data_IF_375598903891
#
_entry.id   IF_375598903891
#
_cell.length_a   1.000
_cell.length_b   1.000
_cell.length_c   1.000
_cell.angle_alpha   90.00
_cell.angle_beta   90.00
_cell.angle_gamma   90.00
#
_symmetry.space_group_name_H-M   'P 1'
#
loop_
_entity.id
_entity.type
_entity.pdbx_description
1 polymer ?
#
# COMPACT_ATOMS: atom_id res chain seq x y z
N UNK A 1 48.18 -41.72 -65.47
CA UNK A 1 49.44 -42.12 -63.80
C UNK A 1 47.39 -41.74 -62.77
N UNK A 2 47.21 -42.95 -62.24
CA UNK A 2 45.90 -42.84 -60.84
C UNK A 2 45.72 -42.38 -59.96
N UNK A 3 45.10 -42.21 -59.37
CA UNK A 3 44.62 -41.92 -57.39
C UNK A 3 44.01 -40.47 -57.25
N UNK A 4 43.26 -40.44 -56.80
CA UNK A 4 42.30 -40.58 -55.89
C UNK A 4 41.09 -39.39 -54.87
N UNK A 5 40.41 -39.33 -54.50
CA UNK A 5 39.77 -40.52 -53.90
C UNK A 5 39.25 -39.36 -53.12
N UNK A 6 37.98 -38.87 -52.42
CA UNK A 6 37.58 -38.62 -50.72
C UNK A 6 35.89 -37.40 -51.30
N UNK A 7 34.59 -38.33 -50.70
CA UNK A 7 33.44 -38.21 -50.73
C UNK A 7 33.44 -37.15 -49.57
N UNK A 8 32.20 -36.40 -50.07
CA UNK A 8 31.41 -35.60 -49.31
C UNK A 8 31.32 -36.52 -47.83
N UNK A 9 30.89 -35.81 -46.33
CA UNK A 9 30.14 -35.86 -45.48
C UNK A 9 29.45 -34.59 -44.49
N UNK A 10 28.12 -34.66 -45.23
CA UNK A 10 27.47 -33.38 -44.76
C UNK A 10 27.33 -33.41 -42.93
N UNK A 11 27.51 -33.22 -42.36
CA UNK A 11 26.90 -33.29 -40.71
C UNK A 11 25.82 -32.41 -40.46
N UNK A 12 24.69 -32.91 -40.55
CA UNK A 12 23.58 -32.34 -40.23
C UNK A 12 23.18 -31.91 -38.89
N UNK A 13 23.50 -31.18 -37.99
CA UNK A 13 23.88 -30.59 -36.79
C UNK A 13 21.88 -30.90 -36.30
N UNK A 14 21.73 -31.96 -36.26
CA UNK A 14 20.45 -32.13 -35.42
C UNK A 14 20.24 -30.83 -34.30
N UNK A 15 19.27 -30.20 -34.41
CA UNK A 15 18.35 -29.05 -33.60
C UNK A 15 18.03 -29.88 -31.82
N UNK A 16 19.01 -29.89 -31.09
CA UNK A 16 18.76 -30.67 -29.87
C UNK A 16 18.26 -29.95 -28.89
N UNK A 17 16.55 -30.34 -28.75
CA UNK A 17 16.02 -29.56 -27.74
C UNK A 17 15.84 -29.02 -27.14
N UNK A 18 15.37 -27.82 -26.88
CA UNK A 18 14.85 -27.03 -25.98
C UNK A 18 14.46 -26.92 -24.92
N UNK A 19 15.52 -27.89 -24.10
CA UNK A 19 15.97 -28.14 -22.45
C UNK A 19 15.12 -26.78 -21.53
N UNK A 20 13.88 -26.46 -21.07
CA UNK A 20 14.07 -25.52 -20.63
C UNK A 20 15.06 -25.30 -19.35
N UNK A 21 15.80 -24.34 -19.06
CA UNK A 21 16.91 -24.24 -18.11
C UNK A 21 15.92 -24.33 -16.69
N UNK A 22 16.40 -25.28 -16.09
CA UNK A 22 15.63 -25.32 -14.59
C UNK A 22 16.53 -24.72 -13.79
N UNK A 23 16.25 -23.77 -13.02
CA UNK A 23 17.02 -23.11 -12.35
C UNK A 23 17.51 -23.55 -10.94
N UNK A 24 18.84 -24.12 -11.07
CA UNK A 24 19.50 -24.79 -10.02
C UNK A 24 19.21 -24.18 -8.61
N UNK A 25 18.73 -25.08 -7.41
CA UNK A 25 18.07 -24.91 -6.09
C UNK A 25 18.93 -23.73 -5.77
N UNK A 26 18.40 -22.63 -5.42
CA UNK A 26 19.20 -21.70 -4.83
C UNK A 26 19.47 -21.90 -3.26
N UNK A 27 20.58 -22.32 -2.74
CA UNK A 27 20.73 -22.90 -1.63
C UNK A 27 21.77 -22.48 -0.79
N UNK A 28 22.56 -20.91 -1.51
CA UNK A 28 23.74 -20.37 -1.37
C UNK A 28 23.82 -18.73 -1.14
N UNK A 29 22.66 -18.23 -1.52
CA UNK A 29 23.08 -16.79 -1.59
C UNK A 29 21.71 -15.96 -1.20
N UNK A 30 20.70 -16.09 -0.47
CA UNK A 30 19.67 -15.92 -0.02
C UNK A 30 19.25 -16.40 0.76
N UNK A 31 18.29 -15.43 2.05
CA UNK A 31 17.40 -15.80 3.02
C UNK A 31 16.72 -17.44 3.17
N UNK A 32 16.85 -17.90 4.10
CA UNK A 32 16.04 -19.02 3.81
C UNK A 32 14.64 -19.07 3.78
N UNK A 33 14.11 -18.19 3.43
CA UNK A 33 12.67 -17.56 2.98
C UNK A 33 13.28 -17.92 1.46
N UNK A 34 13.79 -17.93 0.68
CA UNK A 34 14.33 -17.79 -0.55
C UNK A 34 14.21 -18.92 -1.34
N UNK A 35 14.33 -20.07 -0.14
CA UNK A 35 14.90 -21.65 -0.76
C UNK A 35 13.39 -22.33 -0.98
N UNK A 36 13.54 -22.90 -2.26
CA UNK A 36 12.35 -22.95 -3.12
C UNK A 36 12.87 -23.48 -4.56
N UNK A 37 11.52 -24.13 -5.28
CA UNK A 37 11.87 -24.54 -6.29
C UNK A 37 11.59 -22.76 -7.46
N UNK A 38 12.27 -22.23 -7.92
CA UNK A 38 12.16 -20.73 -8.35
C UNK A 38 11.35 -21.60 -10.14
N UNK A 39 10.48 -20.80 -10.58
CA UNK A 39 10.57 -21.34 -11.89
C UNK A 39 10.54 -19.63 -12.37
N UNK A 40 11.15 -19.65 -13.74
CA UNK A 40 10.92 -18.52 -14.39
C UNK A 40 9.48 -18.30 -15.41
N UNK A 41 8.83 -16.85 -14.45
CA UNK A 41 7.20 -16.89 -15.14
C UNK A 41 7.02 -15.78 -16.03
N UNK A 42 8.42 -15.66 -17.07
CA UNK A 42 7.86 -15.33 -18.37
C UNK A 42 7.34 -15.89 -19.42
N UNK A 43 7.34 -17.19 -19.50
CA UNK A 43 6.96 -18.42 -20.46
C UNK A 43 5.13 -17.97 -19.98
N UNK A 44 4.88 -18.13 -18.99
CA UNK A 44 3.25 -17.76 -18.20
C UNK A 44 2.73 -16.51 -19.12
N UNK A 45 3.43 -15.48 -19.07
CA UNK A 45 2.85 -14.15 -19.72
C UNK A 45 2.76 -14.40 -21.07
N UNK A 46 2.64 -15.04 -21.87
CA UNK A 46 2.49 -15.63 -23.12
C UNK A 46 1.54 -16.14 -24.09
N UNK A 47 0.90 -15.79 -24.76
CA UNK A 47 1.03 -14.70 -25.81
C UNK A 47 0.96 -13.28 -24.77
N UNK A 48 2.21 -12.24 -25.23
CA UNK A 48 1.97 -11.29 -24.63
C UNK A 48 0.86 -10.32 -24.98
N UNK A 49 0.28 -9.62 -24.00
CA UNK A 49 -1.03 -8.78 -24.19
C UNK A 49 -0.68 -7.71 -25.13
N UNK A 50 -1.56 -7.55 -26.25
CA UNK A 50 -1.79 -5.95 -26.49
C UNK A 50 -1.54 -4.54 -26.13
N UNK A 51 -0.91 -3.96 -26.45
CA UNK A 51 -0.46 -2.53 -25.64
C UNK A 51 -2.16 -2.14 -24.91
N UNK A 52 -2.75 -2.08 -25.79
CA UNK A 52 -4.14 -1.53 -25.43
C UNK A 52 -4.77 -2.51 -24.25
N UNK A 53 -4.56 -3.61 -24.26
CA UNK A 53 -5.01 -4.54 -22.79
C UNK A 53 -4.25 -4.18 -21.92
N UNK A 54 -3.19 -4.09 -22.02
CA UNK A 54 -2.50 -3.94 -20.75
C UNK A 54 -3.02 -2.10 -20.04
N UNK A 55 -3.04 -1.33 -21.08
CA UNK A 55 -3.34 -0.18 -20.01
C UNK A 55 -5.06 -0.18 -19.87
N UNK A 56 -5.87 -0.97 -20.79
CA UNK A 56 -7.28 -1.27 -19.75
C UNK A 56 -7.22 -1.88 -18.36
N UNK A 57 -6.75 -3.04 -18.83
CA UNK A 57 -6.43 -3.77 -17.39
C UNK A 57 -5.59 -2.80 -16.52
N UNK A 58 -4.57 -2.16 -16.57
CA UNK A 58 -3.63 -1.04 -15.68
C UNK A 58 -4.92 -0.23 -15.37
N UNK A 59 -5.95 0.23 -15.92
CA UNK A 59 -6.67 1.78 -16.10
C UNK A 59 -7.99 0.97 -14.59
N UNK A 60 -8.49 -0.51 -14.84
CA UNK A 60 -9.46 -1.05 -14.33
C UNK A 60 -8.66 -1.40 -12.74
N UNK A 61 -7.16 -1.75 -12.60
CA UNK A 61 -6.60 -2.26 -11.54
C UNK A 61 -6.90 -0.81 -10.47
N UNK A 62 -6.06 0.38 -11.25
CA UNK A 62 -5.88 1.86 -10.55
C UNK A 62 -8.05 2.29 -10.04
N UNK A 63 -8.87 2.12 -10.73
CA UNK A 63 -10.61 1.98 -10.37
C UNK A 63 -10.88 1.38 -9.35
N UNK A 64 -10.21 -0.17 -9.19
CA UNK A 64 -11.04 -1.12 -8.26
C UNK A 64 -10.08 -0.79 -7.32
N UNK A 65 -8.67 -0.55 -7.04
CA UNK A 65 -7.88 0.16 -6.02
C UNK A 65 -8.19 1.43 -5.32
N UNK A 66 -8.64 2.20 -5.85
CA UNK A 66 -8.32 3.82 -5.32
C UNK A 66 -9.62 4.30 -5.39
N UNK A 67 -10.24 3.84 -5.91
CA UNK A 67 -11.84 4.10 -6.12
C UNK A 67 -11.87 5.56 -6.77
N UNK A 68 -11.35 6.51 -6.86
CA UNK A 68 -10.96 7.68 -7.42
C UNK A 68 -9.58 7.89 -8.03
N UNK A 69 -8.94 7.23 -9.47
CA UNK A 69 -7.94 7.86 -10.13
C UNK A 69 -7.79 8.79 -10.06
N UNK A 70 -6.26 9.71 -9.33
CA UNK A 70 -5.93 10.85 -10.08
C UNK A 70 -4.65 10.78 -10.58
N UNK A 71 -3.82 12.24 -11.35
CA UNK A 71 -2.47 12.19 -11.51
C UNK A 71 -1.64 11.74 -10.55
N UNK A 72 -1.56 11.80 -9.29
CA UNK A 72 -1.15 11.61 -8.40
C UNK A 72 -0.73 10.05 -7.55
N UNK A 73 -2.03 9.26 -7.70
CA UNK A 73 -2.44 8.25 -7.32
C UNK A 73 -1.49 7.16 -8.09
N UNK A 74 -1.81 7.66 -9.70
CA UNK A 74 -1.04 6.76 -10.61
C UNK A 74 0.67 6.96 -10.85
N UNK A 75 1.04 7.94 -10.55
CA UNK A 75 2.56 8.88 -10.27
C UNK A 75 3.06 7.54 -8.72
N UNK A 76 2.25 7.94 -7.51
CA UNK A 76 2.62 7.05 -6.49
C UNK A 76 2.52 5.36 -6.70
N UNK A 77 2.17 5.05 -7.42
CA UNK A 77 2.27 3.65 -8.21
C UNK A 77 3.05 3.20 -9.03
N UNK A 78 3.43 4.12 -9.82
CA UNK A 78 5.14 3.86 -10.82
C UNK A 78 4.69 3.26 -11.81
N UNK A 79 3.19 3.27 -12.31
CA UNK A 79 3.36 2.21 -13.29
C UNK A 79 4.08 2.46 -15.03
N UNK A 80 4.65 1.64 -15.52
CA UNK A 80 5.07 2.19 -16.58
C UNK A 80 4.68 2.77 -18.07
N UNK A 81 4.90 4.01 -18.02
CA UNK A 81 4.35 5.01 -18.88
C UNK A 81 3.33 5.81 -17.81
N UNK A 82 3.74 5.99 -16.84
CA UNK A 82 2.61 7.01 -15.63
C UNK A 82 1.03 7.28 -16.08
N UNK A 83 0.46 8.13 -15.79
CA UNK A 83 -0.53 8.65 -16.32
C UNK A 83 -1.39 8.64 -17.85
N UNK A 84 0.04 8.90 -18.11
CA UNK A 84 -0.17 8.56 -20.00
C UNK A 84 -1.11 7.48 -20.77
N UNK A 85 -0.34 6.44 -19.93
CA UNK A 85 -0.59 4.93 -20.16
C UNK A 85 -1.98 4.37 -19.90
N UNK A 86 -2.67 5.15 -19.02
CA UNK A 86 -4.10 4.87 -18.67
C UNK A 86 -5.06 6.10 -19.05
N UNK A 87 -4.64 7.48 -19.15
CA UNK A 87 -5.57 8.58 -19.74
C UNK A 87 -6.29 8.32 -21.15
N UNK A 88 -6.11 7.49 -22.22
CA UNK A 88 -6.81 7.92 -23.11
C UNK A 88 -7.93 6.36 -22.69
N UNK A 89 -7.66 5.35 -22.17
CA UNK A 89 -8.59 4.78 -21.71
C UNK A 89 -9.43 4.99 -21.05
N UNK A 90 -9.09 6.00 -19.75
CA UNK A 90 -10.21 6.61 -18.72
C UNK A 90 -10.69 7.33 -19.42
N UNK A 91 -10.35 8.36 -20.48
CA UNK A 91 -11.17 8.78 -21.68
C UNK A 91 -12.20 8.40 -22.52
N UNK A 92 -11.85 7.19 -22.82
CA UNK A 92 -12.34 6.31 -23.46
C UNK A 92 -14.10 5.45 -22.48
N UNK A 93 -13.26 5.34 -21.40
CA UNK A 93 -14.77 4.94 -20.94
C UNK A 93 -15.51 5.83 -20.33
N UNK A 94 -15.02 7.23 -19.85
CA UNK A 94 -16.15 8.24 -19.43
C UNK A 94 -16.92 8.37 -20.41
N UNK A 95 -16.44 8.59 -21.77
CA UNK A 95 -17.38 8.76 -23.31
C UNK A 95 -18.32 7.64 -23.51
N UNK A 96 -18.17 6.73 -22.61
CA UNK A 96 -19.10 5.14 -22.88
C UNK A 96 -20.07 5.30 -21.50
N UNK A 97 -19.78 6.64 -20.61
CA UNK A 97 -20.21 6.53 -19.39
C UNK A 97 -20.25 5.39 -18.25
N UNK A 98 -19.45 4.40 -18.19
CA UNK A 98 -18.36 3.63 -17.53
C UNK A 98 -17.66 3.96 -16.61
N UNK A 99 -17.31 5.25 -16.51
CA UNK A 99 -16.21 5.96 -15.09
C UNK A 99 -17.06 7.35 -15.36
N UNK A 100 -16.89 8.50 -14.11
CA UNK A 100 -17.52 9.71 -14.23
C UNK A 100 -16.24 10.74 -14.04
N UNK A 101 -15.94 11.39 -14.72
CA UNK A 101 -14.75 12.81 -14.76
C UNK A 101 -15.55 13.88 -13.85
N UNK A 102 -14.55 14.31 -12.78
CA UNK A 102 -14.80 15.73 -12.40
C UNK A 102 -13.57 15.88 -10.77
N UNK A 103 -14.22 16.34 -10.04
CA UNK A 103 -13.48 17.04 -8.74
C UNK A 103 -14.04 16.51 -7.51
N UNK A 104 -13.40 15.29 -7.55
CA UNK A 104 -13.99 14.47 -6.04
C UNK A 104 -12.79 14.71 -5.03
N UNK A 105 -11.44 15.21 -5.17
CA UNK A 105 -10.64 15.20 -4.23
C UNK A 105 -10.06 16.78 -4.14
N UNK A 106 -10.14 17.30 -3.13
CA UNK A 106 -9.42 19.06 -3.18
C UNK A 106 -7.80 18.85 -2.87
N UNK A 107 -7.52 19.82 -3.72
CA UNK A 107 -5.92 19.97 -3.64
C UNK A 107 -5.55 19.20 -4.72
N UNK A 108 -6.07 18.49 -5.64
CA UNK A 108 -4.97 17.83 -6.54
C UNK A 108 -5.71 18.45 -7.83
N UNK A 109 -4.63 17.23 -9.27
CA UNK A 109 -5.25 17.95 -10.47
C UNK A 109 -6.99 17.34 -10.56
N UNK A 110 -7.36 18.23 -12.05
CA UNK A 110 -8.64 18.25 -12.50
C UNK A 110 -9.12 16.88 -12.90
N UNK A 111 -7.60 16.27 -13.39
CA UNK A 111 -8.18 14.92 -14.73
C UNK A 111 -8.03 13.67 -13.07
N UNK A 112 -10.06 13.34 -12.68
CA UNK A 112 -10.21 12.81 -11.80
C UNK A 112 -11.22 11.60 -12.60
N UNK A 113 -11.07 10.20 -12.17
CA UNK A 113 -11.94 9.61 -13.02
C UNK A 113 -12.18 8.45 -11.59
N UNK A 114 -13.42 8.18 -11.68
CA UNK A 114 -13.75 7.27 -10.44
C UNK A 114 -14.87 6.44 -11.08
N UNK A 115 -14.98 5.78 -10.63
CA UNK A 115 -16.44 4.44 -10.97
C UNK A 115 -17.98 5.37 -10.10
N UNK A 116 -18.98 5.01 -10.90
CA UNK A 116 -20.43 5.53 -10.61
C UNK A 116 -20.73 5.30 -8.78
N UNK A 117 -20.14 3.94 -8.63
CA UNK A 117 -20.71 3.43 -7.47
C UNK A 117 -19.65 4.09 -6.35
N UNK A 118 -18.28 4.05 -7.00
CA UNK A 118 -17.47 4.89 -5.99
C UNK A 118 -17.80 6.73 -5.68
N UNK A 119 -18.58 7.18 -6.63
CA UNK A 119 -19.19 8.78 -5.96
C UNK A 119 -20.18 8.36 -5.67
N UNK A 120 -21.13 7.37 -5.55
CA UNK A 120 -22.54 7.54 -5.20
C UNK A 120 -21.74 7.11 -3.02
N UNK A 121 -20.71 6.12 -2.53
CA UNK A 121 -19.84 5.78 -1.81
C UNK A 121 -19.81 7.49 -1.12
N UNK A 122 -18.92 8.47 -1.89
CA UNK A 122 -18.29 9.92 -1.36
C UNK A 122 -19.76 10.50 -1.25
N UNK A 123 -20.95 10.24 -1.76
CA UNK A 123 -22.18 11.39 -1.26
C UNK A 123 -22.63 10.76 -0.41
N UNK A 124 -22.78 9.67 0.01
CA UNK A 124 -23.00 8.96 1.46
C UNK A 124 -22.36 9.42 2.75
N UNK A 125 -20.71 9.31 2.45
CA UNK A 125 -20.20 9.58 3.31
C UNK A 125 -20.04 11.50 4.00
N UNK A 126 -20.29 12.15 2.84
CA UNK A 126 -20.78 13.36 2.71
C UNK A 126 -21.70 13.83 3.88
N UNK A 127 -22.80 13.02 3.90
CA UNK A 127 -24.06 13.50 4.09
C UNK A 127 -23.84 13.04 6.10
N UNK A 128 -22.61 12.65 5.99
CA UNK A 128 -22.04 12.72 7.68
C UNK A 128 -23.01 11.45 8.87
N UNK A 129 -22.64 11.10 9.95
CA UNK A 129 -22.87 10.82 11.13
C UNK A 129 -23.06 11.63 12.23
N UNK A 130 -23.96 12.43 12.49
CA UNK A 130 -24.38 12.95 13.58
C UNK A 130 -23.67 11.95 14.79
N UNK A 131 -22.80 12.12 15.36
CA UNK A 131 -21.63 11.41 16.52
C UNK A 131 -22.57 12.06 17.90
N UNK A 132 -23.15 13.24 18.00
CA UNK A 132 -23.96 12.93 19.56
C UNK A 132 -25.32 12.91 19.48
N UNK A 133 -25.90 12.42 18.52
CA UNK A 133 -26.65 11.40 17.58
C UNK A 133 -27.28 10.21 18.31
N UNK A 134 -25.85 9.77 17.13
CA UNK A 134 -25.44 8.46 16.76
C UNK A 134 -24.11 7.72 17.07
N UNK A 135 -23.83 7.91 18.67
CA UNK A 135 -22.09 7.30 18.90
C UNK A 135 -21.98 6.05 18.57
N UNK A 136 -22.53 5.29 18.14
CA UNK A 136 -22.58 3.61 17.92
C UNK A 136 -22.02 3.61 16.00
N UNK A 137 -22.40 4.40 15.80
CA UNK A 137 -22.42 4.85 14.19
C UNK A 137 -20.64 5.44 13.96
N UNK A 138 -20.31 6.00 14.75
CA UNK A 138 -19.21 6.45 14.56
C UNK A 138 -17.72 5.50 13.86
N UNK A 139 -17.59 5.54 13.05
CA UNK A 139 -16.37 4.75 12.18
C UNK A 139 -15.40 4.23 13.52
N UNK A 140 -15.14 2.95 13.99
CA UNK A 140 -14.09 2.96 14.85
C UNK A 140 -12.50 2.71 13.76
N UNK A 141 -11.66 3.38 14.63
CA UNK A 141 -10.53 3.05 13.79
C UNK A 141 -9.64 2.31 13.37
N UNK A 142 -9.03 2.33 12.35
CA UNK A 142 -8.59 1.22 11.44
C UNK A 142 -6.99 1.26 11.44
N UNK A 143 -6.28 0.52 11.73
CA UNK A 143 -5.20 0.21 11.23
C UNK A 143 -4.36 -0.35 9.70
N UNK A 144 -4.05 0.49 9.36
CA UNK A 144 -3.58 0.20 7.61
C UNK A 144 -1.88 0.23 7.55
N UNK A 145 -0.84 -0.78 7.13
CA UNK A 145 0.65 -0.01 6.69
C UNK A 145 0.68 1.07 6.17
N UNK A 146 1.88 1.69 6.31
CA UNK A 146 1.82 3.26 5.65
C UNK A 146 2.47 2.96 4.18
N UNK A 147 2.28 1.49 3.63
CA UNK A 147 2.76 1.46 2.18
C UNK A 147 1.47 1.09 1.89
N UNK A 148 0.24 0.90 2.77
CA UNK A 148 -0.99 0.57 1.72
C UNK A 148 -1.49 1.64 1.00
N UNK A 149 -2.09 0.74 0.14
CA UNK A 149 -2.50 1.54 -1.58
C UNK A 149 -4.10 3.02 -0.92
N UNK A 150 -4.88 2.19 0.21
CA UNK A 150 -5.91 2.46 0.98
C UNK A 150 -5.79 3.73 1.87
N UNK A 151 -4.11 3.54 2.44
CA UNK A 151 -3.29 4.92 3.27
C UNK A 151 -2.92 5.61 2.05
N UNK A 152 -3.95 7.01 1.54
CA UNK A 152 -3.86 7.75 0.50
C UNK A 152 -2.14 8.73 0.72
N UNK A 153 -2.14 9.18 2.60
CA UNK A 153 -1.39 10.58 3.14
C UNK A 153 0.46 9.74 2.15
N UNK A 154 1.27 11.09 2.32
CA UNK A 154 2.36 10.57 1.71
C UNK A 154 2.37 10.41 0.19
N UNK A 155 1.51 9.76 -0.35
CA UNK A 155 1.35 9.18 -1.43
C UNK A 155 1.02 10.12 -2.31
N UNK A 156 -0.63 10.28 -2.30
CA UNK A 156 -1.63 10.83 -2.89
C UNK A 156 -1.88 12.38 -2.54
N UNK A 157 -2.62 12.28 -1.22
CA UNK A 157 -2.17 13.87 -0.54
C UNK A 157 -1.14 13.85 0.69
N UNK A 158 -1.03 15.30 0.73
CA UNK A 158 0.15 15.31 1.97
C UNK A 158 -0.77 14.58 2.90
N UNK A 159 1.02 14.62 3.94
CA UNK A 159 0.47 14.29 5.47
C UNK A 159 -0.35 15.81 6.00
N UNK A 160 -1.45 15.38 6.68
CA UNK A 160 -1.40 16.58 7.62
C UNK A 160 -0.49 17.05 8.28
N UNK A 161 -0.84 18.15 9.09
CA UNK A 161 0.01 19.15 9.84
C UNK A 161 0.65 18.30 11.23
N UNK A 162 1.99 18.12 11.41
CA UNK A 162 2.07 17.28 12.41
C UNK A 162 3.53 17.89 13.01
N UNK A 163 4.08 17.99 14.17
CA UNK A 163 5.70 18.13 14.16
C UNK A 163 6.46 17.03 13.97
N UNK A 164 6.26 15.81 13.61
CA UNK A 164 6.64 14.38 13.16
C UNK A 164 6.88 14.46 12.12
N UNK A 165 7.17 13.42 11.48
CA UNK A 165 7.82 13.35 9.99
C UNK A 165 7.58 11.62 9.96
N UNK A 166 6.11 11.36 9.22
CA UNK A 166 5.87 10.50 9.01
C UNK A 166 6.14 10.05 7.76
N UNK A 167 6.39 8.83 7.63
CA UNK A 167 6.75 8.59 5.97
C UNK A 167 5.57 7.22 5.94
N UNK A 168 6.48 6.77 4.43
CA UNK A 168 5.59 5.49 3.83
C UNK A 168 6.72 4.47 3.57
N UNK A 169 7.12 3.94 4.92
CA UNK A 169 8.06 2.88 5.42
C UNK A 169 7.57 1.54 5.38
N UNK A 170 8.27 0.43 5.15
CA UNK A 170 7.66 -0.71 5.50
C UNK A 170 7.30 -1.39 6.74
N UNK A 171 6.60 -1.49 7.41
CA UNK A 171 6.45 -1.75 8.42
C UNK A 171 5.85 -0.69 9.79
N UNK A 172 6.14 0.49 9.06
CA UNK A 172 5.33 1.32 9.46
C UNK A 172 3.77 1.08 9.46
N UNK A 173 2.86 2.06 10.39
CA UNK A 173 1.43 1.44 10.24
C UNK A 173 0.96 2.94 10.40
N UNK A 174 -0.39 3.32 9.62
CA UNK A 174 -1.27 4.17 10.16
C UNK A 174 -2.39 4.20 10.86
N UNK A 175 -3.20 4.81 12.09
CA UNK A 175 -4.63 4.33 12.35
C UNK A 175 -5.36 6.15 12.18
N UNK A 176 -6.35 5.49 11.09
CA UNK A 176 -7.62 6.32 10.80
C UNK A 176 -8.72 6.34 11.23
N UNK A 177 -9.41 7.11 11.20
CA UNK A 177 -10.54 7.31 11.26
C UNK A 177 -11.25 8.05 10.75
N UNK A 178 -12.37 7.29 9.56
CA UNK A 178 -13.38 8.95 8.71
C UNK A 178 -12.17 8.78 7.80
N UNK A 179 -11.44 8.83 7.50
CA UNK A 179 -10.40 9.23 6.54
C UNK A 179 -9.78 10.47 7.08
N UNK A 180 -9.71 10.73 8.50
CA UNK A 180 -8.56 11.69 9.04
C UNK A 180 -7.40 10.71 9.82
N UNK A 181 -6.24 10.91 9.89
CA UNK A 181 -4.89 10.38 10.51
C UNK A 181 -4.86 10.57 12.02
N UNK A 182 -4.91 9.72 12.86
CA UNK A 182 -4.95 10.26 14.42
C UNK A 182 -3.68 9.38 14.52
N UNK A 183 -3.08 8.59 13.90
CA UNK A 183 -1.62 8.67 14.43
C UNK A 183 -0.64 7.76 13.03
N UNK A 184 0.76 7.73 13.12
CA UNK A 184 1.36 7.03 12.89
C UNK A 184 2.63 6.25 13.67
N UNK A 185 2.72 4.82 13.56
CA UNK A 185 3.64 4.29 14.60
C UNK A 185 4.67 3.32 13.55
N UNK A 186 5.57 3.49 13.77
CA UNK A 186 7.17 2.84 13.41
C UNK A 186 7.65 2.01 14.49
N UNK A 187 7.17 0.93 14.16
CA UNK A 187 7.79 -0.46 15.14
C UNK A 187 8.96 -0.60 15.35
N UNK A 188 9.70 -0.31 14.37
CA UNK A 188 11.39 -0.72 14.13
C UNK A 188 12.16 0.53 14.87
N UNK A 189 11.80 1.99 14.56
CA UNK A 189 11.85 3.10 15.04
C UNK A 189 11.57 3.40 16.78
N UNK A 190 10.62 2.74 17.10
CA UNK A 190 10.10 2.51 18.00
C UNK A 190 9.21 4.31 18.41
N UNK A 191 8.74 4.45 17.47
CA UNK A 191 8.60 5.88 17.52
C UNK A 191 6.88 6.18 16.56
N UNK A 192 6.33 7.02 17.49
CA UNK A 192 4.57 7.05 17.45
C UNK A 192 4.27 8.88 17.01
N UNK A 193 4.36 9.25 15.96
CA UNK A 193 3.69 10.65 15.76
C UNK A 193 2.47 10.58 15.35
N UNK A 194 2.05 11.90 15.94
CA UNK A 194 0.23 12.23 16.30
C UNK A 194 -0.01 13.43 15.37
N UNK A 195 -0.90 13.56 15.43
CA UNK A 195 -1.76 14.47 14.08
C UNK A 195 -2.59 15.63 15.06
N UNK A 196 -3.45 16.02 14.54
CA UNK A 196 -4.63 16.40 14.80
C UNK A 196 -5.89 15.55 15.17
N UNK A 197 -6.43 16.18 16.35
CA UNK A 197 -7.77 15.58 17.09
C UNK A 197 -7.27 14.02 17.42
N UNK A 198 -5.86 13.53 17.28
CA UNK A 198 -5.22 12.24 18.10
C UNK A 198 -5.52 12.49 19.54
N UNK A 199 -4.98 13.59 20.62
CA UNK A 199 -6.03 13.53 21.82
C UNK A 199 -7.54 13.57 22.14
N UNK A 200 -8.39 14.15 20.95
CA UNK A 200 -9.70 13.78 21.13
C UNK A 200 -10.40 13.30 21.35
N UNK A 201 -9.37 11.70 20.17
CA UNK A 201 -10.38 10.60 19.60
C UNK A 201 -9.37 9.72 20.29
N UNK A 202 -9.01 9.36 21.53
CA UNK A 202 -8.37 8.15 21.87
C UNK A 202 -8.41 7.06 21.55
N UNK A 203 -9.92 6.34 20.69
CA UNK A 203 -9.78 5.33 20.61
C UNK A 203 -8.37 4.76 19.18
N UNK A 204 -7.93 5.80 19.21
CA UNK A 204 -6.57 4.98 18.47
C UNK A 204 -5.85 4.07 18.58
N UNK A 205 -5.72 4.21 20.37
CA UNK A 205 -4.88 3.45 21.02
C UNK A 205 -5.53 2.43 21.06
N UNK A 206 -7.01 1.78 21.14
CA UNK A 206 -7.51 0.76 21.31
C UNK A 206 -6.92 -0.52 19.56
N UNK A 207 -7.51 0.67 18.50
CA UNK A 207 -6.85 0.09 17.10
C UNK A 207 -5.45 -0.77 17.27
N UNK A 208 -4.50 0.33 17.73
CA UNK A 208 -2.79 -0.28 18.13
C UNK A 208 -3.04 -1.76 18.79
N UNK A 209 -3.90 -1.49 20.00
CA UNK A 209 -3.62 -2.88 20.85
C UNK A 209 -4.33 -4.18 20.19
N UNK A 210 -5.11 -3.98 19.55
CA UNK A 210 -5.67 -4.77 18.64
C UNK A 210 -4.57 -5.72 17.75
N UNK A 211 -3.45 -4.95 17.44
CA UNK A 211 -2.52 -5.06 17.13
C UNK A 211 -1.89 -6.71 17.21
N UNK A 212 -1.64 -6.21 18.81
CA UNK A 212 -1.06 -7.45 19.67
C UNK A 212 -2.11 -8.25 19.94
N UNK A 213 -3.58 -8.18 20.73
CA UNK A 213 -4.33 -9.46 20.97
C UNK A 213 -4.60 -9.87 19.96
N UNK A 214 -5.18 -9.37 18.83
CA UNK A 214 -5.23 -10.12 17.64
C UNK A 214 -3.70 -11.46 16.90
N UNK A 215 -2.68 -10.96 17.84
CA UNK A 215 -1.82 -11.85 17.12
C UNK A 215 -0.55 -11.07 16.46
N UNK A 216 -1.18 -10.18 15.52
CA UNK A 216 -0.80 -9.71 14.27
C UNK A 216 0.70 -9.16 14.94
N UNK A 217 1.49 -8.63 15.86
CA UNK A 217 2.43 -8.30 16.56
C UNK A 217 2.64 -9.27 18.23
N UNK A 218 3.58 -9.38 18.70
CA UNK A 218 4.00 -9.79 19.61
C UNK A 218 3.91 -8.83 21.21
N UNK A 219 4.52 -7.46 20.17
CA UNK A 219 4.49 -6.48 21.22
C UNK A 219 4.07 -5.38 20.49
N UNK A 220 4.24 -4.11 21.70
CA UNK A 220 4.32 -2.66 20.89
C UNK A 220 5.23 -2.25 22.21
N UNK A 221 6.32 -1.14 21.81
CA UNK A 221 7.30 -0.48 22.23
C UNK A 221 6.75 0.84 21.72
N UNK A 222 7.02 1.99 22.41
CA UNK A 222 6.66 3.63 22.48
C UNK A 222 8.34 4.26 22.78
N UNK A 223 9.18 4.77 22.47
CA UNK A 223 10.40 4.99 23.23
C UNK A 223 10.25 6.50 22.82
N UNK A 224 9.76 7.05 21.81
CA UNK A 224 9.40 8.18 20.71
C UNK A 224 7.97 8.74 20.85
N UNK A 225 7.54 10.01 21.07
CA UNK A 225 6.01 10.66 20.71
C UNK A 225 6.67 11.69 20.23
N UNK A 226 6.10 11.87 19.04
CA UNK A 226 6.73 13.47 18.29
C UNK A 226 8.35 13.79 17.89
N UNK A 227 9.05 12.83 18.60
CA UNK A 227 10.58 12.96 18.52
C UNK A 227 11.24 13.23 19.75
N UNK A 228 10.10 13.41 21.35
CA UNK A 228 10.60 13.24 22.45
C UNK A 228 10.41 12.01 22.86
N UNK A 229 11.31 11.99 24.45
CA UNK A 229 10.69 10.35 25.37
C UNK A 229 9.26 10.52 26.05
N UNK A 230 8.89 9.69 25.93
CA UNK A 230 7.21 10.15 26.24
C UNK A 230 7.95 10.39 28.19
N UNK A 231 6.85 11.75 28.48
CA UNK A 231 6.85 11.72 29.85
C UNK A 231 5.64 11.66 30.67
N UNK A 232 5.62 11.50 31.88
CA UNK A 232 4.21 11.49 32.71
C UNK A 232 3.16 12.21 32.79
N UNK A 233 3.87 14.17 32.16
CA UNK A 233 2.79 14.97 31.76
C UNK A 233 2.68 15.11 30.31
N UNK A 234 2.60 14.02 29.67
CA UNK A 234 2.09 14.18 28.12
C UNK A 234 0.54 13.75 28.38
N UNK A 235 0.06 14.09 27.74
CA UNK A 235 -1.34 13.59 27.49
C UNK A 235 -1.52 12.05 26.71
N UNK A 236 -0.64 12.00 25.78
CA UNK A 236 -0.86 11.06 24.88
C UNK A 236 0.06 10.02 25.53
N UNK A 237 0.81 10.10 26.60
CA UNK A 237 1.49 9.08 27.50
C UNK A 237 0.46 8.69 28.34
N UNK A 238 -0.64 9.34 28.83
CA UNK A 238 -1.85 8.75 29.73
C UNK A 238 -2.55 8.00 28.67
N UNK A 239 -2.98 8.34 27.67
CA UNK A 239 -4.10 8.05 26.77
C UNK A 239 -3.66 6.50 26.87
N UNK A 240 -2.07 6.34 25.81
CA UNK A 240 -1.75 4.82 25.96
C UNK A 240 -1.65 4.09 26.85
N UNK A 241 -1.46 4.72 28.66
CA UNK A 241 -1.30 3.78 29.60
C UNK A 241 -2.78 3.48 29.96
N UNK A 242 -4.03 3.93 29.42
CA UNK A 242 -5.25 3.90 29.65
C UNK A 242 -5.54 2.61 28.84
N UNK A 243 -4.97 2.63 27.63
CA UNK A 243 -5.15 1.40 26.69
C UNK A 243 -3.77 0.18 26.90
N UNK A 244 -3.48 -0.22 27.92
CA UNK A 244 -2.70 -1.09 28.33
C UNK A 244 -1.43 -0.71 28.75
N UNK A 245 -0.89 0.14 27.76
CA UNK A 245 0.58 0.48 27.99
C UNK A 245 1.35 0.61 29.45
N UNK A 246 2.05 0.02 29.27
CA UNK A 246 2.72 0.00 30.52
C UNK A 246 4.34 0.81 30.92
N UNK A 247 5.04 1.42 31.88
CA UNK A 247 6.66 1.65 31.65
C UNK A 247 7.25 0.63 31.73
N UNK A 248 8.48 0.86 30.87
CA UNK A 248 9.66 -0.15 30.49
C UNK A 248 10.56 1.07 30.78
N UNK A 249 11.38 0.34 30.47
CA UNK A 249 13.11 0.86 31.18
C UNK A 249 13.32 2.08 29.70
N UNK A 250 12.98 1.81 28.57
CA UNK A 250 13.34 2.69 27.73
C UNK A 250 11.94 3.25 26.97
N UNK A 251 11.11 3.31 27.40
CA UNK A 251 9.63 3.86 26.90
C UNK A 251 8.26 2.85 27.26
N UNK A 252 7.20 2.82 26.80
CA UNK A 252 5.83 2.46 26.85
C UNK A 252 5.93 1.22 26.22
N UNK A 253 5.49 0.50 27.02
CA UNK A 253 5.12 -0.95 26.60
C UNK A 253 4.09 -1.80 26.50
N UNK A 254 3.57 -2.38 25.53
CA UNK A 254 2.17 -3.18 25.49
C UNK A 254 2.87 -5.16 24.59
N UNK A 255 2.15 -5.87 25.75
CA UNK A 255 2.29 -7.56 25.93
C UNK A 255 0.83 -7.90 26.01
N UNK A 256 0.77 -9.34 25.18
CA UNK A 256 -0.37 -10.01 25.50
C UNK A 256 -0.07 -10.61 26.74
#
# INVERSE_FOLDING_TARGET
MLSGGGRAGATSRTAGRTGRPRPGRLTRIGPPTGAGRWSLVAPLLLPAPRPTESSHALALQMLERHGVVTREAVLAEGPVGGFAAVYGVLKTMEERGQVRRGYFINGLGAAQFALPGAVDRLRDARDGVDAELHPESVPTPVVLAATDPAQPHGATVPWPLTTGRPTRSAGAVVVLADGEVLAWFDPRAHHLVTFPHTRERSSWVDALVSLVKDGRRRSLEVRKIDGESPSSDDPITDILRRGGFVDGYRGLTLRD
#
